data_IF_739687161728
#
_entry.id   IF_739687161728
#
_cell.length_a   1.000
_cell.length_b   1.000
_cell.length_c   1.000
_cell.angle_alpha   90.00
_cell.angle_beta   90.00
_cell.angle_gamma   90.00
#
_symmetry.space_group_name_H-M   'P 1'
#
loop_
_entity.id
_entity.type
_entity.pdbx_description
1 polymer ?
#
# COMPACT_ATOMS: atom_id res chain seq x y z
N UNK A 1 10.41 20.20 12.63
CA UNK A 1 10.74 21.20 13.36
C UNK A 1 9.35 21.87 13.63
N UNK A 2 8.48 22.21 14.64
CA UNK A 2 7.37 22.74 14.62
C UNK A 2 7.84 24.08 14.86
N UNK A 3 7.26 25.37 13.80
CA UNK A 3 7.59 26.61 14.01
C UNK A 3 6.81 27.00 15.35
N UNK A 4 7.78 27.62 16.34
CA UNK A 4 7.35 28.22 17.67
C UNK A 4 6.91 29.32 17.00
N UNK A 5 5.47 29.74 16.98
CA UNK A 5 5.35 31.52 16.89
C UNK A 5 4.36 32.05 17.83
N UNK A 6 3.99 33.27 18.02
CA UNK A 6 2.69 33.56 18.94
C UNK A 6 1.70 33.78 18.63
N UNK A 7 0.60 33.40 19.48
CA UNK A 7 -0.79 33.81 18.88
C UNK A 7 -0.85 34.42 18.20
N UNK A 8 -0.07 35.99 18.19
CA UNK A 8 -0.68 37.03 17.52
C UNK A 8 -0.19 37.22 15.85
N UNK A 9 0.86 36.25 15.79
CA UNK A 9 1.76 35.62 14.57
C UNK A 9 0.56 34.85 13.54
N UNK A 10 0.59 33.73 14.43
CA UNK A 10 -0.58 32.60 14.36
C UNK A 10 -2.16 33.15 13.30
N UNK A 11 -2.51 34.32 14.43
CA UNK A 11 -3.70 35.22 13.55
C UNK A 11 -3.53 36.09 12.67
N UNK A 12 -2.59 36.42 12.49
CA UNK A 12 -2.22 36.98 11.19
C UNK A 12 -1.32 35.64 9.79
N UNK A 13 -1.24 35.11 10.69
CA UNK A 13 -0.94 33.68 8.97
C UNK A 13 -2.60 33.60 8.95
N UNK A 14 -3.48 33.00 9.71
CA UNK A 14 -4.56 32.43 9.50
C UNK A 14 -5.19 33.71 8.37
N UNK A 15 -5.55 35.30 8.47
CA UNK A 15 -6.03 35.91 7.63
C UNK A 15 -5.25 35.89 6.62
N UNK A 16 -3.89 35.54 6.48
CA UNK A 16 -2.98 35.04 5.23
C UNK A 16 -3.81 34.04 4.44
N UNK A 17 -3.97 32.99 5.33
CA UNK A 17 -4.47 31.82 4.56
C UNK A 17 -5.85 31.58 4.42
N UNK A 18 -6.77 32.68 4.74
CA UNK A 18 -8.31 32.93 4.76
C UNK A 18 -8.46 33.31 3.25
N UNK A 19 -7.34 33.90 2.32
CA UNK A 19 -7.21 34.54 0.89
C UNK A 19 -7.46 33.31 0.01
N UNK A 20 -6.99 32.33 0.56
CA UNK A 20 -6.83 31.07 0.05
C UNK A 20 -7.76 29.89 0.22
N UNK A 21 -7.87 29.82 1.03
CA UNK A 21 -8.66 28.15 2.02
C UNK A 21 -10.43 29.26 2.29
N UNK A 22 -10.89 28.07 2.29
CA UNK A 22 -12.48 28.91 2.65
C UNK A 22 -12.68 28.86 3.97
N UNK A 23 -11.68 27.73 4.67
CA UNK A 23 -12.16 27.07 5.46
C UNK A 23 -10.43 27.33 6.58
N UNK A 24 -10.03 28.09 7.61
CA UNK A 24 -9.01 28.27 8.76
C UNK A 24 -9.25 27.59 10.36
N UNK A 25 -9.02 27.08 10.50
CA UNK A 25 -9.28 26.77 12.00
C UNK A 25 -7.71 26.31 12.76
N UNK A 26 -8.02 26.50 13.94
CA UNK A 26 -7.01 26.44 15.37
C UNK A 26 -7.72 25.73 16.35
N UNK A 27 -7.10 24.50 16.24
CA UNK A 27 -7.56 23.42 17.51
C UNK A 27 -5.99 23.69 18.69
N UNK A 28 -6.44 24.06 20.09
CA UNK A 28 -5.92 23.40 21.19
C UNK A 28 -5.76 21.63 21.18
N UNK A 29 -4.64 21.06 21.21
CA UNK A 29 -4.08 19.53 21.36
C UNK A 29 -4.40 19.65 22.97
N UNK A 30 -4.26 18.51 23.48
CA UNK A 30 -4.73 17.95 25.07
C UNK A 30 -4.24 16.40 24.89
N UNK A 31 -3.06 15.93 25.60
CA UNK A 31 -3.14 14.81 25.84
C UNK A 31 -4.04 14.61 26.93
N UNK A 32 -5.02 12.81 27.19
CA UNK A 32 -5.44 12.78 28.45
C UNK A 32 -4.51 11.62 28.94
N UNK A 33 -3.95 11.87 29.69
CA UNK A 33 -2.46 10.86 30.60
C UNK A 33 -3.20 9.44 30.53
N UNK A 34 -4.93 9.53 31.42
CA UNK A 34 -5.70 8.48 31.89
C UNK A 34 -5.95 7.67 31.12
N UNK A 35 -6.62 8.11 29.78
CA UNK A 35 -7.12 7.50 28.66
C UNK A 35 -6.74 6.97 27.40
N UNK A 36 -5.63 7.70 27.25
CA UNK A 36 -4.65 7.58 25.73
C UNK A 36 -5.42 8.67 24.59
N UNK A 37 -6.28 9.84 25.34
CA UNK A 37 -7.76 9.79 24.27
C UNK A 37 -6.76 11.52 24.16
N UNK A 38 -6.59 11.69 22.44
CA UNK A 38 -6.71 13.01 22.51
C UNK A 38 -7.77 14.15 22.70
N UNK A 39 -8.19 14.83 23.37
CA UNK A 39 -8.77 15.79 23.46
C UNK A 39 -8.66 17.21 22.40
N UNK A 40 -9.81 17.89 21.46
CA UNK A 40 -9.55 18.58 20.68
C UNK A 40 -10.10 19.61 20.64
N UNK A 41 -10.20 21.08 21.15
CA UNK A 41 -10.74 22.15 21.11
C UNK A 41 -10.54 23.19 20.03
N UNK A 42 -11.67 23.70 19.29
CA UNK A 42 -11.48 24.83 18.39
C UNK A 42 -11.67 25.88 19.14
N UNK A 43 -9.94 26.65 18.77
CA UNK A 43 -10.01 27.84 19.49
C UNK A 43 -9.82 29.07 18.36
N UNK A 44 -9.67 28.86 16.98
CA UNK A 44 -10.11 30.00 16.40
C UNK A 44 -10.74 28.80 15.03
N UNK A 45 -12.11 29.77 14.74
CA UNK A 45 -12.67 29.59 13.24
C UNK A 45 -13.06 30.40 12.27
N UNK A 46 -12.24 30.60 11.24
CA UNK A 46 -12.27 31.26 9.89
C UNK A 46 -13.05 30.92 9.03
N UNK A 47 -13.98 31.10 8.43
CA UNK A 47 -14.58 30.30 7.41
C UNK A 47 -15.79 30.69 6.69
N UNK A 48 -16.36 30.22 5.64
CA UNK A 48 -18.03 30.59 5.26
C UNK A 48 -18.78 29.60 5.83
N UNK A 49 -19.94 30.48 6.57
CA UNK A 49 -21.09 29.27 7.15
C UNK A 49 -21.71 28.24 6.60
N UNK A 50 -21.63 28.23 4.83
CA UNK A 50 -21.60 26.77 4.37
C UNK A 50 -21.27 25.62 4.50
N UNK A 51 -19.79 25.56 5.32
CA UNK A 51 -19.02 24.57 5.63
C UNK A 51 -19.13 23.86 6.83
N UNK A 52 -19.77 25.12 8.03
CA UNK A 52 -19.93 24.51 8.93
C UNK A 52 -21.35 23.66 9.53
N UNK A 53 -22.22 23.06 8.08
CA UNK A 53 -22.53 22.02 7.82
C UNK A 53 -22.27 21.14 8.39
N UNK A 54 -21.26 21.05 7.07
CA UNK A 54 -20.45 19.78 6.90
C UNK A 54 -19.88 18.97 8.34
N UNK A 55 -20.23 19.20 9.48
CA UNK A 55 -19.92 18.50 10.40
C UNK A 55 -20.20 17.10 11.06
N UNK A 56 -19.62 16.14 10.04
CA UNK A 56 -19.54 14.77 10.46
C UNK A 56 -18.08 14.96 11.04
N UNK A 57 -18.34 14.16 12.37
CA UNK A 57 -17.16 13.78 12.96
C UNK A 57 -16.27 13.15 11.76
N UNK A 58 -14.94 13.29 11.11
CA UNK A 58 -13.97 13.10 10.47
C UNK A 58 -13.83 11.50 11.38
N UNK A 59 -13.95 10.14 10.13
CA UNK A 59 -14.17 8.31 11.04
C UNK A 59 -12.85 8.58 11.00
N UNK A 60 -11.78 9.10 10.03
CA UNK A 60 -10.58 9.19 10.60
C UNK A 60 -9.55 10.11 10.36
N UNK A 61 -9.35 10.74 11.83
CA UNK A 61 -8.99 12.39 12.12
C UNK A 61 -7.42 12.56 11.86
N UNK A 62 -7.54 12.90 10.46
CA UNK A 62 -6.18 13.38 10.03
C UNK A 62 -5.64 14.02 11.15
N UNK A 63 -6.51 15.15 12.12
CA UNK A 63 -5.69 16.14 12.90
C UNK A 63 -5.32 15.32 13.95
N UNK A 64 -5.52 14.43 14.49
CA UNK A 64 -4.98 13.54 15.61
C UNK A 64 -3.75 12.87 15.08
N UNK A 65 -4.29 11.96 13.73
CA UNK A 65 -2.70 11.69 13.18
C UNK A 65 -1.85 12.67 13.19
N UNK A 66 -2.11 13.67 12.41
CA UNK A 66 -0.77 14.83 12.81
C UNK A 66 -0.23 15.39 14.11
N UNK A 67 -1.01 14.83 15.22
CA UNK A 67 -0.49 15.97 16.11
C UNK A 67 0.43 14.67 16.89
N UNK A 68 0.13 13.47 16.55
CA UNK A 68 0.46 12.44 17.17
C UNK A 68 1.86 11.52 16.54
N UNK A 69 1.78 12.15 15.14
CA UNK A 69 3.12 12.15 14.45
C UNK A 69 4.05 13.13 14.33
N UNK A 70 3.57 14.03 14.89
CA UNK A 70 4.11 15.62 14.93
C UNK A 70 4.73 15.97 13.23
N UNK A 71 3.63 15.83 12.31
CA UNK A 71 4.51 15.96 10.94
C UNK A 71 2.60 16.63 10.37
N UNK A 72 2.82 17.45 9.17
CA UNK A 72 2.19 17.59 8.35
C UNK A 72 1.35 16.73 7.77
N UNK A 73 -0.08 16.36 7.76
CA UNK A 73 -0.99 16.37 6.79
C UNK A 73 -1.75 16.46 5.48
N UNK A 74 -2.11 15.46 5.40
CA UNK A 74 -3.26 16.11 3.43
C UNK A 74 -4.52 15.01 3.27
N UNK A 75 -4.98 15.62 3.04
CA UNK A 75 -6.41 14.28 2.86
C UNK A 75 -7.09 15.10 1.47
N UNK A 76 -7.54 14.34 0.44
CA UNK A 76 -8.80 14.42 0.36
C UNK A 76 -10.20 14.30 0.42
N UNK A 77 -11.24 14.90 0.28
CA UNK A 77 -12.55 14.37 1.09
C UNK A 77 -13.64 14.95 0.16
N UNK A 78 -14.54 14.40 -0.57
CA UNK A 78 -15.79 14.81 -1.06
C UNK A 78 -17.07 14.50 -0.06
N UNK A 79 -17.36 15.47 0.08
CA UNK A 79 -18.02 15.90 0.99
C UNK A 79 -19.64 16.32 0.03
N UNK A 80 -20.96 16.31 -0.39
CA UNK A 80 -21.54 16.69 -0.79
C UNK A 80 -21.68 16.45 -2.38
N UNK A 81 -20.66 15.40 -2.71
CA UNK A 81 -20.37 16.05 -4.10
C UNK A 81 -19.13 16.49 -4.45
N UNK A 82 -18.99 17.59 -3.76
CA UNK A 82 -17.76 18.35 -3.89
C UNK A 82 -16.74 17.70 -3.56
N UNK A 83 -15.49 18.31 -4.12
CA UNK A 83 -13.92 17.56 -3.77
C UNK A 83 -13.09 18.84 -2.66
N UNK A 84 -12.42 18.54 -1.46
CA UNK A 84 -11.83 19.33 -0.89
C UNK A 84 -10.56 18.99 -0.55
N UNK A 85 -9.63 19.60 -0.36
CA UNK A 85 -8.36 19.50 0.51
C UNK A 85 -8.28 20.02 1.19
N UNK A 86 -7.78 19.86 3.15
CA UNK A 86 -7.45 19.46 3.66
C UNK A 86 -6.43 19.16 4.39
N UNK A 87 -5.39 20.16 4.83
CA UNK A 87 -4.34 20.22 5.24
C UNK A 87 -4.38 20.70 6.59
N UNK A 88 -3.48 19.68 7.54
CA UNK A 88 -2.91 19.87 8.96
C UNK A 88 -1.53 20.28 8.83
N UNK A 89 -1.59 20.76 9.61
CA UNK A 89 0.13 21.16 10.45
C UNK A 89 0.34 21.39 11.59
N UNK A 90 1.24 20.67 12.59
CA UNK A 90 0.93 21.27 13.78
C UNK A 90 1.97 21.82 13.75
N UNK A 91 1.98 22.63 15.25
CA UNK A 91 2.57 24.30 15.41
C UNK A 91 2.37 24.36 16.77
N UNK A 92 3.69 25.24 17.88
CA UNK A 92 3.53 25.51 18.92
C UNK A 92 3.18 26.64 19.35
N UNK A 93 2.52 27.21 20.11
CA UNK A 93 2.43 28.83 20.54
C UNK A 93 2.18 28.76 21.56
N UNK A 94 3.02 29.98 22.43
CA UNK A 94 3.80 29.97 23.65
C UNK A 94 4.15 28.86 24.37
N UNK A 95 4.70 27.76 23.91
CA UNK A 95 5.06 26.17 24.09
C UNK A 95 4.07 25.45 24.51
N UNK A 96 2.46 25.37 24.01
CA UNK A 96 1.54 24.62 23.69
C UNK A 96 1.45 24.17 22.16
N UNK A 97 0.98 22.89 22.41
CA UNK A 97 0.41 22.21 20.84
C UNK A 97 -0.60 22.75 20.46
N UNK A 98 -0.47 23.23 19.18
CA UNK A 98 -1.40 23.34 18.25
C UNK A 98 -1.92 22.63 17.20
N UNK A 99 -2.97 22.66 16.70
CA UNK A 99 -2.90 21.93 14.70
C UNK A 99 -3.80 23.67 13.83
N UNK A 100 -3.10 23.54 13.41
CA UNK A 100 -3.72 24.27 12.28
C UNK A 100 -4.08 23.71 11.04
N UNK A 101 -5.63 23.53 10.47
CA UNK A 101 -6.36 22.98 9.44
C UNK A 101 -6.27 24.02 8.52
N UNK A 102 -6.58 23.61 7.43
CA UNK A 102 -6.50 24.37 6.24
C UNK A 102 -8.10 23.71 5.16
N UNK A 103 -8.58 24.22 4.96
CA UNK A 103 -9.54 23.03 3.81
C UNK A 103 -9.62 24.28 2.55
N UNK A 104 -9.86 23.87 1.51
CA UNK A 104 -10.07 24.60 0.25
C UNK A 104 -11.01 23.32 -0.53
N UNK A 105 -12.48 23.84 -1.22
CA UNK A 105 -13.04 23.15 -2.28
C UNK A 105 -11.78 23.62 -3.46
N UNK A 106 -12.07 22.16 -4.48
CA UNK A 106 -11.11 22.08 -5.50
C UNK A 106 -12.23 22.81 -6.63
N UNK A 107 -13.55 23.14 -5.98
CA UNK A 107 -14.57 23.41 -6.59
C UNK A 107 -14.22 24.25 -8.27
N UNK A 108 -14.73 24.44 -9.26
CA UNK A 108 -14.46 24.79 -10.58
C UNK A 108 -14.52 26.31 -11.37
N UNK A 109 -14.30 26.91 -9.94
CA UNK A 109 -13.87 28.74 -10.27
C UNK A 109 -12.57 29.15 -9.81
N UNK A 110 -11.99 28.17 -9.46
CA UNK A 110 -10.68 28.49 -9.79
C UNK A 110 -10.14 28.55 -11.13
N UNK A 111 -9.24 29.84 -11.18
CA UNK A 111 -8.96 30.01 -12.23
C UNK A 111 -8.11 28.79 -13.44
N UNK A 112 -8.15 27.95 -13.77
CA UNK A 112 -7.44 26.79 -14.21
C UNK A 112 -8.49 26.16 -15.20
N UNK A 113 -8.67 27.72 -16.01
CA UNK A 113 -9.33 27.18 -17.43
C UNK A 113 -10.06 26.11 -17.48
N UNK A 114 -11.11 25.84 -17.42
CA UNK A 114 -11.96 24.64 -17.87
C UNK A 114 -11.65 23.31 -17.94
N UNK A 115 -11.44 22.80 -16.54
CA UNK A 115 -11.20 21.65 -16.00
C UNK A 115 -12.55 21.04 -15.58
N UNK A 116 -13.27 20.37 -16.23
CA UNK A 116 -14.10 19.61 -15.40
C UNK A 116 -13.85 18.95 -14.31
N UNK A 117 -14.81 18.62 -13.20
CA UNK A 117 -15.02 17.69 -12.45
C UNK A 117 -13.95 16.04 -12.96
N UNK A 118 -14.21 15.44 -14.00
CA UNK A 118 -13.87 14.21 -15.05
C UNK A 118 -12.15 14.73 -14.47
N UNK A 119 -11.28 16.26 -15.17
CA UNK A 119 -10.55 16.21 -15.24
C UNK A 119 -9.62 16.17 -13.87
N UNK A 120 -10.18 16.50 -13.29
CA UNK A 120 -9.95 16.89 -11.48
C UNK A 120 -9.44 15.46 -11.13
N UNK A 121 -11.08 14.74 -11.30
CA UNK A 121 -10.42 13.75 -10.50
C UNK A 121 -9.53 12.41 -11.01
N UNK A 122 -9.39 12.79 -12.34
CA UNK A 122 -8.58 12.23 -13.41
C UNK A 122 -7.01 12.41 -13.37
N UNK A 123 -6.87 13.53 -12.86
CA UNK A 123 -5.75 14.18 -12.28
C UNK A 123 -5.08 13.72 -10.98
N UNK A 124 -5.97 13.41 -10.13
CA UNK A 124 -5.95 12.99 -8.83
C UNK A 124 -5.62 11.42 -9.03
N UNK A 125 -6.26 10.85 -10.08
CA UNK A 125 -6.21 9.39 -9.90
C UNK A 125 -4.52 9.35 -11.10
N UNK A 126 -4.49 9.90 -11.58
CA UNK A 126 -3.48 10.26 -12.76
C UNK A 126 -1.54 10.42 -11.18
N UNK A 127 -1.77 11.23 -10.23
CA UNK A 127 -1.17 11.48 -9.20
C UNK A 127 -0.81 10.38 -8.47
N UNK A 128 -2.00 9.79 -8.16
CA UNK A 128 -2.12 8.31 -7.20
C UNK A 128 -1.19 7.57 -7.93
N UNK A 129 -1.68 7.23 -8.80
CA UNK A 129 -0.77 6.37 -9.78
C UNK A 129 0.45 6.77 -9.50
N UNK A 130 0.99 7.71 -10.07
CA UNK A 130 2.52 8.02 -9.91
C UNK A 130 2.86 7.61 -8.74
N UNK A 131 2.25 7.80 -7.51
CA UNK A 131 2.74 7.71 -6.38
C UNK A 131 3.25 6.15 -5.87
N UNK A 132 1.90 5.60 -6.18
CA UNK A 132 2.04 3.98 -5.72
C UNK A 132 2.02 2.65 -6.89
N UNK A 133 2.23 3.24 -8.22
CA UNK A 133 2.66 2.20 -8.95
C UNK A 133 4.02 2.16 -9.36
N UNK A 134 4.70 0.89 -9.78
CA UNK A 134 5.37 0.73 -10.10
C UNK A 134 6.06 0.86 -11.84
N UNK A 135 6.95 1.98 -12.45
CA UNK A 135 6.94 2.13 -13.32
C UNK A 135 7.29 1.41 -14.38
N UNK A 136 7.89 0.45 -14.26
CA UNK A 136 7.76 -0.68 -15.30
C UNK A 136 6.71 -1.76 -15.45
N UNK A 137 5.97 -2.45 -14.39
CA UNK A 137 5.47 -3.26 -14.10
C UNK A 137 3.73 -2.65 -14.28
N UNK A 138 3.78 -1.58 -13.91
CA UNK A 138 2.13 -0.76 -13.74
C UNK A 138 1.50 -1.74 -12.44
N UNK A 139 1.97 -2.53 -11.68
CA UNK A 139 1.88 -3.04 -10.20
C UNK A 139 1.59 -2.24 -9.31
N UNK A 140 1.67 -2.19 -8.19
CA UNK A 140 1.73 -0.98 -7.17
C UNK A 140 3.59 -1.51 -6.72
N UNK A 141 3.92 0.03 -5.88
CA UNK A 141 5.18 -0.09 -5.54
C UNK A 141 5.23 -0.33 -4.09
N UNK A 142 6.36 -0.30 -3.93
CA UNK A 142 6.60 -0.80 -2.42
C UNK A 142 6.33 0.31 -1.44
N UNK A 143 6.10 1.29 -2.02
CA UNK A 143 5.43 2.78 -1.18
C UNK A 143 4.06 2.21 -0.73
N UNK A 144 3.29 2.36 -1.84
CA UNK A 144 1.90 1.70 -1.23
C UNK A 144 2.06 0.16 -0.39
N UNK A 145 2.92 -0.57 -0.18
CA UNK A 145 2.84 -1.09 0.90
C UNK A 145 3.04 -0.87 2.24
N UNK A 146 4.23 0.10 2.25
CA UNK A 146 4.26 1.11 3.44
C UNK A 146 3.40 1.64 3.54
N UNK A 147 2.29 2.59 2.83
CA UNK A 147 1.54 3.42 3.58
C UNK A 147 0.09 3.06 3.48
N UNK A 148 -0.13 1.50 3.01
CA UNK A 148 -1.49 1.43 2.89
C UNK A 148 -1.74 -0.51 3.04
N UNK A 149 -0.50 -0.49 3.15
CA UNK A 149 -0.73 -2.69 3.09
C UNK A 149 -0.31 -2.65 5.09
N UNK A 150 1.32 -2.70 4.90
CA UNK A 150 1.73 -3.18 5.70
C UNK A 150 1.36 -3.42 7.21
N UNK A 151 0.77 -2.06 7.69
CA UNK A 151 -0.23 -2.16 9.63
C UNK A 151 -1.81 -2.61 9.31
N UNK A 152 -2.07 -3.21 7.80
CA UNK A 152 -3.34 -4.11 7.50
C UNK A 152 -3.71 -5.10 8.45
N UNK A 153 -4.73 -5.68 9.03
CA UNK A 153 -5.06 -6.50 10.33
C UNK A 153 -5.81 -7.43 9.45
N UNK A 154 -6.30 -7.47 8.16
CA UNK A 154 -7.22 -8.23 7.14
C UNK A 154 -6.84 -9.24 6.41
N UNK A 155 -7.93 -10.30 7.11
CA UNK A 155 -7.73 -11.82 6.96
C UNK A 155 -7.69 -11.96 5.35
N UNK A 156 -6.24 -12.45 5.44
CA UNK A 156 -5.71 -12.77 3.04
C UNK A 156 -5.05 -13.70 3.21
N UNK A 157 -4.98 -14.15 2.15
CA UNK A 157 -3.60 -14.93 1.49
C UNK A 157 -2.60 -13.87 1.19
N UNK A 158 -1.25 -13.93 1.36
CA UNK A 158 -0.01 -13.54 1.46
C UNK A 158 0.79 -14.07 0.87
N UNK A 159 1.72 -13.71 -0.45
CA UNK A 159 2.20 -14.81 -1.42
C UNK A 159 3.59 -13.59 -1.38
N UNK A 160 4.88 -14.00 -1.26
CA UNK A 160 6.20 -13.72 -1.88
C UNK A 160 6.81 -14.29 -2.90
N UNK A 161 6.78 -13.34 -4.55
CA UNK A 161 6.99 -14.29 -5.31
C UNK A 161 8.26 -13.79 -5.88
N UNK A 162 9.18 -14.17 -6.16
CA UNK A 162 10.92 -14.27 -6.69
C UNK A 162 10.92 -14.65 -7.91
N UNK A 163 11.71 -13.55 -8.90
CA UNK A 163 11.66 -14.63 -10.41
C UNK A 163 13.21 -15.13 -10.31
N UNK A 164 13.02 -16.36 -10.41
CA UNK A 164 14.22 -17.54 -10.74
C UNK A 164 15.11 -16.74 -11.95
N UNK A 165 16.41 -16.80 -11.62
CA UNK A 165 17.55 -16.35 -12.20
C UNK A 165 17.22 -15.04 -13.12
N UNK A 166 16.68 -14.13 -12.42
CA UNK A 166 15.92 -13.24 -12.94
C UNK A 166 17.66 -12.53 -13.26
N UNK A 167 18.60 -12.55 -12.49
CA UNK A 167 19.98 -11.46 -13.21
C UNK A 167 20.64 -12.59 -14.17
N UNK A 168 20.80 -13.44 -13.99
CA UNK A 168 21.23 -14.07 -15.26
C UNK A 168 20.65 -13.38 -16.48
N UNK A 169 18.65 -13.30 -16.79
CA UNK A 169 18.30 -13.02 -18.10
C UNK A 169 19.06 -11.48 -17.98
N UNK A 170 19.14 -10.57 -16.96
CA UNK A 170 19.63 -8.99 -17.23
C UNK A 170 21.48 -9.51 -17.82
N UNK A 171 22.17 -10.36 -17.32
CA UNK A 171 23.65 -10.11 -17.36
C UNK A 171 23.80 -10.64 -19.07
N UNK A 172 23.11 -11.54 -19.46
CA UNK A 172 22.86 -12.00 -20.63
C UNK A 172 22.15 -11.38 -21.90
N UNK A 173 21.07 -10.69 -21.72
CA UNK A 173 20.50 -10.15 -22.67
C UNK A 173 20.24 -8.59 -22.41
N UNK A 174 20.57 -7.91 -21.40
CA UNK A 174 20.55 -6.69 -20.80
C UNK A 174 19.46 -6.06 -20.10
N UNK A 175 19.24 -5.27 -19.73
CA UNK A 175 18.37 -4.46 -18.82
C UNK A 175 16.47 -4.32 -18.93
N UNK A 176 16.94 -4.48 -20.75
CA UNK A 176 15.74 -3.94 -21.37
C UNK A 176 14.91 -5.54 -21.61
N UNK A 177 15.73 -6.58 -21.96
CA UNK A 177 14.92 -7.82 -22.25
C UNK A 177 14.59 -8.24 -19.91
N UNK A 178 15.50 -7.83 -19.04
CA UNK A 178 15.29 -7.99 -17.94
C UNK A 178 13.00 -7.15 -17.88
N UNK A 179 12.91 -5.68 -18.09
CA UNK A 179 11.89 -4.93 -17.62
C UNK A 179 10.90 -6.10 -18.52
N UNK A 180 11.37 -6.53 -19.62
CA UNK A 180 10.17 -7.45 -20.94
C UNK A 180 9.63 -8.70 -19.62
N UNK A 181 10.67 -9.47 -19.11
CA UNK A 181 10.50 -10.30 -18.62
C UNK A 181 9.47 -9.83 -16.59
N UNK A 182 10.10 -8.65 -16.35
CA UNK A 182 9.54 -8.00 -15.17
C UNK A 182 7.26 -7.85 -15.65
N UNK A 183 7.75 -7.40 -16.91
CA UNK A 183 6.05 -6.96 -17.53
C UNK A 183 4.97 -7.96 -17.79
N UNK A 184 5.77 -9.24 -18.53
CA UNK A 184 5.54 -10.45 -18.63
C UNK A 184 4.88 -11.03 -17.54
N UNK A 185 5.89 -11.14 -16.44
CA UNK A 185 5.25 -12.15 -14.74
C UNK A 185 4.32 -11.25 -14.21
N UNK A 186 4.53 -10.01 -14.20
CA UNK A 186 3.49 -8.68 -13.91
C UNK A 186 1.53 -9.21 -14.66
N UNK A 187 2.05 -9.38 -15.99
CA UNK A 187 0.62 -9.20 -16.55
C UNK A 187 0.23 -10.48 -16.08
N UNK A 188 0.97 -12.05 -15.86
CA UNK A 188 0.64 -12.94 -16.11
C UNK A 188 -0.32 -13.19 -14.44
N UNK A 189 0.25 -12.85 -13.63
CA UNK A 189 -0.12 -12.59 -12.51
C UNK A 189 -1.57 -11.69 -12.34
N UNK A 190 -1.65 -10.64 -12.87
CA UNK A 190 -2.83 -9.51 -12.71
C UNK A 190 -3.89 -10.33 -13.34
N UNK A 191 -3.71 -11.10 -14.77
CA UNK A 191 -4.65 -11.93 -15.54
C UNK A 191 -5.14 -13.14 -14.95
N UNK A 192 -5.10 -13.26 -13.16
CA UNK A 192 -4.45 -14.86 -12.83
C UNK A 192 -5.32 -14.25 -10.96
N UNK A 193 -5.92 -13.23 -11.05
CA UNK A 193 -6.22 -12.24 -9.76
C UNK A 193 -7.50 -11.68 -10.07
N UNK A 194 -7.94 -11.04 -8.83
CA UNK A 194 -8.91 -10.24 -9.21
C UNK A 194 -9.03 -8.95 -8.56
N UNK A 195 -9.89 -7.89 -9.09
CA UNK A 195 -9.85 -6.29 -8.74
C UNK A 195 -9.29 -6.06 -7.59
N UNK A 196 -9.90 -6.77 -6.53
CA UNK A 196 -9.85 -6.48 -4.67
C UNK A 196 -8.25 -6.88 -4.53
N UNK A 197 -7.89 -8.03 -5.50
CA UNK A 197 -5.94 -8.56 -4.96
C UNK A 197 -5.46 -7.16 -5.17
N UNK A 198 -4.19 -7.32 -4.40
CA UNK A 198 -3.19 -6.35 -4.84
C UNK A 198 -1.92 -6.73 -5.23
N UNK A 199 -0.94 -6.36 -6.36
CA UNK A 199 -0.41 -7.08 -6.59
C UNK A 199 0.94 -6.13 -6.38
N UNK A 200 1.81 -6.20 -5.55
CA UNK A 200 3.23 -4.76 -5.65
C UNK A 200 4.33 -5.49 -5.43
N UNK A 201 4.83 -4.70 -6.24
CA UNK A 201 6.57 -4.84 -6.67
C UNK A 201 7.62 -4.51 -5.50
N UNK A 202 7.70 -5.70 -5.24
CA UNK A 202 8.79 -5.54 -3.87
C UNK A 202 9.63 -5.16 -3.69
N UNK A 203 10.49 -5.67 -4.63
CA UNK A 203 12.30 -5.78 -4.64
C UNK A 203 12.41 -5.64 -6.28
N UNK A 204 13.49 -5.45 -6.63
CA UNK A 204 14.19 -5.96 -8.17
C UNK A 204 13.11 -6.38 -8.81
N UNK A 205 13.12 -8.44 -8.29
CA UNK A 205 12.61 -9.30 -9.31
C UNK A 205 11.54 -9.98 -8.24
N UNK A 206 11.07 -9.08 -6.91
CA UNK A 206 10.28 -9.69 -6.16
C UNK A 206 8.92 -8.83 -6.24
N UNK A 207 7.92 -9.67 -5.94
CA UNK A 207 6.69 -9.32 -5.96
C UNK A 207 5.81 -9.79 -4.91
N UNK A 208 5.06 -8.83 -3.86
CA UNK A 208 4.12 -9.05 -3.03
C UNK A 208 2.57 -9.31 -3.42
N UNK A 209 1.72 -10.75 -3.39
CA UNK A 209 0.49 -10.85 -3.87
C UNK A 209 -0.22 -10.88 -2.51
N UNK A 210 -1.30 -9.71 -2.03
CA UNK A 210 -2.21 -9.74 -1.21
C UNK A 210 -3.68 -10.08 -1.70
N UNK A 211 -4.51 -11.08 -0.94
CA UNK A 211 -5.77 -11.66 -1.66
C UNK A 211 -6.34 -11.83 -0.53
N UNK A 212 -7.38 -10.68 -0.57
CA UNK A 212 -8.37 -10.57 1.01
C UNK A 212 -9.33 -11.40 0.87
N UNK A 213 -9.71 -12.06 1.73
CA UNK A 213 -10.64 -12.71 1.82
C UNK A 213 -11.11 -14.27 1.21
N UNK A 214 -9.86 -14.77 0.62
CA UNK A 214 -9.72 -15.53 -0.26
C UNK A 214 -8.99 -16.97 0.89
N UNK A 215 -9.82 -18.24 0.55
CA UNK A 215 -10.17 -19.26 1.19
C UNK A 215 -8.26 -20.27 1.10
N UNK A 216 -7.74 -21.30 1.86
CA UNK A 216 -6.75 -21.37 2.20
C UNK A 216 -6.78 -22.19 0.71
N UNK A 217 -7.42 -23.18 0.53
CA UNK A 217 -7.55 -24.24 -0.40
C UNK A 217 -7.64 -23.47 -2.19
N UNK A 218 -8.03 -22.48 -1.77
CA UNK A 218 -8.20 -21.80 -2.91
C UNK A 218 -7.15 -20.84 -3.62
N UNK A 219 -6.43 -20.11 -2.48
CA UNK A 219 -5.09 -19.53 -2.24
C UNK A 219 -3.96 -20.60 -2.85
N UNK A 220 -3.64 -21.52 -2.17
CA UNK A 220 -2.87 -22.68 -2.71
C UNK A 220 -3.02 -23.24 -4.44
N UNK A 221 -4.41 -23.25 -4.53
CA UNK A 221 -4.60 -23.77 -6.37
C UNK A 221 -4.02 -22.53 -6.93
N UNK A 222 -4.92 -21.07 -6.64
CA UNK A 222 -4.50 -20.08 -7.72
C UNK A 222 -3.02 -19.94 -7.81
N UNK A 223 -1.71 -19.88 -6.34
CA UNK A 223 -0.39 -19.82 -6.36
C UNK A 223 0.04 -20.83 -7.61
N UNK A 224 -0.39 -22.04 -7.50
CA UNK A 224 -0.18 -23.14 -8.09
C UNK A 224 -0.01 -22.78 -9.81
N UNK A 225 -1.22 -21.91 -9.84
CA UNK A 225 -1.71 -21.66 -10.99
C UNK A 225 -1.62 -20.75 -11.93
N UNK A 226 -1.05 -19.72 -10.76
CA UNK A 226 0.12 -18.48 -11.66
C UNK A 226 1.85 -19.23 -11.88
N UNK A 227 2.09 -19.72 -10.57
CA UNK A 227 3.15 -20.23 -11.33
C UNK A 227 3.51 -21.20 -12.22
N UNK A 228 2.44 -21.94 -12.79
CA UNK A 228 2.26 -22.73 -14.50
C UNK A 228 2.43 -21.84 -15.28
N UNK A 229 1.51 -21.20 -15.09
CA UNK A 229 1.13 -19.85 -16.32
C UNK A 229 2.46 -19.20 -16.47
N UNK A 230 3.30 -18.63 -15.61
CA UNK A 230 4.65 -18.17 -15.92
C UNK A 230 5.36 -19.02 -16.38
N UNK A 231 5.68 -20.31 -16.32
CA UNK A 231 6.33 -21.18 -16.82
C UNK A 231 5.88 -21.52 -17.84
N UNK A 232 4.63 -21.71 -18.59
CA UNK A 232 4.59 -21.66 -19.87
C UNK A 232 4.32 -20.47 -20.89
N UNK A 233 4.41 -19.23 -20.63
CA UNK A 233 4.69 -17.56 -21.02
C UNK A 233 5.76 -17.94 -21.78
N UNK A 234 5.77 -17.31 -22.93
CA UNK A 234 6.71 -17.13 -23.85
C UNK A 234 6.81 -15.79 -23.87
N UNK A 235 7.74 -15.22 -23.96
CA UNK A 235 8.15 -13.67 -24.44
C UNK A 235 8.48 -13.52 -25.45
N UNK A 236 7.77 -12.98 -26.58
CA UNK A 236 8.14 -12.30 -27.77
C UNK A 236 9.33 -12.17 -27.97
N UNK A 237 10.23 -12.33 -28.87
CA UNK A 237 11.79 -11.96 -28.91
C UNK A 237 12.76 -12.20 -28.14
N UNK A 238 12.40 -13.15 -27.40
CA UNK A 238 13.18 -13.92 -26.34
C UNK A 238 12.88 -15.57 -25.79
N UNK A 239 12.61 -16.27 -26.93
CA UNK A 239 11.79 -17.62 -27.25
C UNK A 239 12.76 -18.51 -26.53
N UNK A 240 14.09 -18.35 -26.40
CA UNK A 240 15.25 -18.78 -25.14
C UNK A 240 15.06 -18.90 -23.70
N UNK A 241 14.42 -17.90 -23.04
CA UNK A 241 14.07 -17.46 -22.00
C UNK A 241 12.69 -18.35 -21.53
N UNK A 242 13.04 -19.17 -20.52
CA UNK A 242 11.89 -20.08 -20.15
C UNK A 242 12.25 -19.56 -18.28
N UNK A 243 10.63 -18.63 -18.13
CA UNK A 243 9.83 -18.50 -17.18
C UNK A 243 10.05 -19.10 -15.82
N UNK A 244 10.30 -18.95 -14.56
CA UNK A 244 10.32 -19.50 -13.69
C UNK A 244 9.86 -18.87 -12.25
N UNK A 245 9.04 -19.45 -11.61
CA UNK A 245 8.92 -18.42 -10.14
C UNK A 245 9.16 -19.24 -8.94
N UNK A 246 9.70 -18.54 -8.15
CA UNK A 246 9.88 -19.50 -6.44
C UNK A 246 8.54 -18.61 -5.71
N UNK A 247 7.66 -19.34 -4.83
CA UNK A 247 6.44 -18.58 -4.16
C UNK A 247 6.22 -19.10 -2.91
N UNK A 248 6.30 -18.41 -1.86
CA UNK A 248 6.03 -18.62 -0.73
C UNK A 248 4.72 -18.41 -0.02
N UNK A 249 3.66 -18.90 0.30
CA UNK A 249 2.22 -18.62 0.49
C UNK A 249 1.67 -18.76 2.16
N UNK A 250 1.24 -18.03 2.69
CA UNK A 250 0.59 -17.65 3.96
C UNK A 250 -0.89 -17.53 4.20
N UNK A 251 -1.46 -17.75 4.77
CA UNK A 251 -2.83 -16.95 5.03
C UNK A 251 -1.88 -16.05 6.62
N UNK A 252 -2.60 -14.78 6.50
CA UNK A 252 -2.73 -13.87 7.63
C UNK A 252 -4.19 -14.32 8.27
N UNK A 253 -3.88 -14.43 9.84
CA UNK A 253 -5.07 -14.86 11.18
C UNK A 253 -4.85 -13.88 11.65
N UNK A 254 -5.52 -12.64 11.51
CA UNK A 254 -5.75 -11.92 12.54
C UNK A 254 -4.41 -10.92 13.05
N UNK A 255 -3.01 -10.72 12.24
CA UNK A 255 -2.36 -10.24 12.55
C UNK A 255 -1.88 -9.31 11.29
N UNK A 256 -1.08 -8.40 11.57
CA UNK A 256 -0.47 -7.63 10.73
C UNK A 256 -0.04 -8.29 9.39
N UNK A 257 -0.40 -7.36 7.94
CA UNK A 257 0.31 -8.32 6.86
C UNK A 257 1.61 -8.27 6.79
N UNK A 258 2.43 -7.07 7.59
CA UNK A 258 3.83 -7.46 8.18
C UNK A 258 4.35 -9.18 8.09
N UNK A 259 3.83 -9.30 9.40
CA UNK A 259 4.37 -10.39 10.01
C UNK A 259 3.82 -11.79 9.29
N UNK A 260 2.55 -11.92 8.03
CA UNK A 260 2.52 -12.89 7.31
C UNK A 260 3.62 -12.42 5.84
N UNK A 261 4.32 -11.35 5.82
CA UNK A 261 5.08 -11.44 4.56
C UNK A 261 6.53 -11.77 5.24
N UNK A 262 6.56 -11.93 6.21
CA UNK A 262 7.99 -12.67 7.43
C UNK A 262 7.90 -13.78 7.03
N UNK A 263 6.73 -14.21 7.35
CA UNK A 263 6.18 -15.74 7.18
C UNK A 263 6.22 -16.66 5.88
N UNK A 264 5.90 -15.84 4.65
CA UNK A 264 5.86 -16.09 3.35
C UNK A 264 6.88 -16.14 2.59
N UNK A 265 8.21 -14.85 2.89
CA UNK A 265 9.73 -14.91 3.16
C UNK A 265 10.17 -16.36 3.31
N UNK A 266 9.97 -16.75 4.52
CA UNK A 266 11.02 -18.01 4.73
C UNK A 266 10.43 -18.91 4.23
N UNK A 267 9.27 -19.07 3.78
CA UNK A 267 8.52 -20.21 2.37
C UNK A 267 9.15 -20.28 1.06
N UNK A 268 9.73 -18.74 0.50
CA UNK A 268 9.93 -18.57 -0.75
C UNK A 268 11.22 -19.01 -0.53
N UNK A 269 12.03 -18.39 0.48
CA UNK A 269 13.46 -19.19 0.64
C UNK A 269 13.71 -20.57 0.26
N UNK A 270 12.58 -21.58 0.61
CA UNK A 270 12.40 -22.72 1.01
C UNK A 270 12.14 -23.16 -0.48
N UNK A 271 11.40 -22.71 -1.47
CA UNK A 271 11.05 -22.52 -2.44
C UNK A 271 12.13 -22.72 -3.71
N UNK A 272 12.98 -21.61 -3.33
CA UNK A 272 14.10 -21.10 -4.38
C UNK A 272 15.44 -22.50 -4.18
N UNK A 273 15.33 -23.25 -3.27
CA UNK A 273 15.91 -23.97 -2.79
C UNK A 273 15.71 -25.37 -4.05
N UNK A 274 14.73 -25.22 -4.90
CA UNK A 274 14.46 -26.64 -5.71
C UNK A 274 13.96 -25.28 -7.30
N UNK A 275 13.55 -24.26 -7.27
CA UNK A 275 13.42 -23.51 -8.21
C UNK A 275 11.66 -23.73 -8.62
N UNK A 276 10.96 -23.06 -9.33
CA UNK A 276 10.23 -23.32 -9.92
C UNK A 276 9.24 -23.88 -9.05
N UNK A 277 8.81 -23.29 -8.19
CA UNK A 277 8.16 -23.95 -6.55
C UNK A 277 7.23 -23.78 -6.14
N UNK A 278 6.38 -23.26 -5.48
CA UNK A 278 5.13 -22.71 -4.35
C UNK A 278 5.36 -23.75 -3.10
N UNK A 279 5.32 -22.95 -2.37
CA UNK A 279 5.62 -23.89 -0.91
C UNK A 279 4.52 -23.06 0.09
N UNK A 280 3.79 -23.39 0.56
CA UNK A 280 2.74 -22.84 1.31
C UNK A 280 2.84 -23.87 3.18
N UNK A 281 2.35 -22.78 4.21
CA UNK A 281 1.67 -23.21 5.67
C UNK A 281 1.33 -25.14 5.16
N UNK A 282 0.42 -24.89 4.37
CA UNK A 282 -0.38 -26.34 3.81
C UNK A 282 1.10 -27.83 3.52
N UNK A 283 1.88 -27.46 2.85
CA UNK A 283 2.82 -27.92 2.71
C UNK A 283 3.47 -28.76 3.83
N UNK A 284 3.56 -27.81 4.94
CA UNK A 284 4.53 -28.40 6.02
C UNK A 284 3.35 -28.83 6.81
N UNK A 285 2.11 -28.90 7.08
CA UNK A 285 1.72 -29.65 7.90
C UNK A 285 1.07 -31.20 7.41
N UNK A 286 1.47 -31.48 6.21
CA UNK A 286 1.52 -33.00 5.74
C UNK A 286 2.84 -33.20 6.07
N UNK A 287 2.31 -34.55 7.34
CA UNK A 287 3.83 -35.66 7.76
C UNK A 287 4.08 -36.31 6.65
N UNK A 288 5.50 -36.82 6.55
CA UNK A 288 6.53 -36.81 5.65
C UNK A 288 6.08 -38.46 4.91
N UNK A 289 4.69 -38.37 4.32
CA UNK A 289 4.63 -39.75 3.44
C UNK A 289 5.53 -40.33 2.66
N UNK A 290 6.89 -40.13 2.41
CA UNK A 290 7.80 -40.57 1.64
C UNK A 290 8.85 -40.88 2.29
N UNK A 291 7.98 -42.09 3.43
CA UNK A 291 8.63 -43.34 3.93
C UNK A 291 8.96 -44.27 3.68
N UNK A 292 10.38 -44.56 2.44
CA UNK A 292 11.00 -44.87 2.03
C UNK A 292 10.79 -46.48 2.41
N UNK A 293 10.11 -47.67 1.82
CA UNK A 293 10.22 -48.82 2.08
C UNK A 293 11.93 -49.40 1.64
N UNK A 294 12.04 -49.55 2.97
CA UNK A 294 13.91 -50.28 3.04
C UNK A 294 13.10 -51.64 2.56
N UNK A 295 13.38 -52.03 0.84
CA UNK A 295 13.09 -53.40 0.93
C UNK A 295 14.46 -53.95 1.26
N UNK A 296 14.42 -54.67 2.03
CA UNK A 296 15.44 -55.93 2.43
C UNK A 296 15.36 -56.95 1.71
N UNK A 297 16.33 -56.98 0.77
CA UNK A 297 16.83 -57.73 0.09
C UNK A 297 17.39 -59.45 1.51
N UNK A 298 16.82 -59.91 1.38
CA UNK A 298 17.66 -61.28 2.02
C UNK A 298 17.45 -62.33 1.13
N UNK A 299 19.02 -62.43 1.42
CA UNK A 299 19.97 -62.92 0.46
C UNK A 299 19.84 -64.48 0.98
N UNK A 300 19.58 -65.55 0.56
CA UNK A 300 19.07 -67.20 0.76
C UNK A 300 20.28 -67.77 0.14
N UNK A 301 21.58 -67.96 0.69
CA UNK A 301 22.27 -68.78 0.34
C UNK A 301 23.11 -69.63 1.69
#
# INVERSE_FOLDING_TARGET
MSDIMTMEQVKEEMRHFRKIFQMVRLFRMKRNTDQGLVEKEVVIELGREELQSARKPCEECIIEEAFTAGEEKGKFEIVEGKLYQVIVRCIEIDGEPYVLELIRSLDTNWSLGKLNHERVVNLFMHYNDKLYKDAVTDAYNRRYYEDEVKDSDELAGVALIDLDDFKLYNDTYGHNAGDTVLCAVADVIKSSIRRSDRLIRFGGDEFLLVMPGIEEEVFTKKLNGIQQKVNTTVIPGYSNIQLSISVGGVISNAEKIEAAVERADHLMYQAKDSKNMVVTEQDQKLPDTTGGQKILVVDDS
#
